data_IF_434618627746
#
_entry.id   IF_434618627746
#
_cell.length_a   1.000
_cell.length_b   1.000
_cell.length_c   1.000
_cell.angle_alpha   90.00
_cell.angle_beta   90.00
_cell.angle_gamma   90.00
#
_symmetry.space_group_name_H-M   'P 1'
#
loop_
_entity.id
_entity.type
_entity.pdbx_description
1 polymer ?
#
# COMPACT_ATOMS: atom_id res chain seq x y z
N UNK A 1 23.70 2.35 -7.39
CA UNK A 1 23.48 1.72 -6.05
C UNK A 1 22.03 2.52 -5.54
N UNK A 2 21.92 4.04 -6.23
CA UNK A 2 20.46 4.12 -5.22
C UNK A 2 18.84 3.92 -5.78
N UNK A 3 19.07 3.32 -6.82
CA UNK A 3 17.67 2.75 -7.89
C UNK A 3 17.49 1.62 -7.12
N UNK A 4 18.50 0.77 -6.88
CA UNK A 4 17.66 -0.95 -6.29
C UNK A 4 17.60 -0.68 -4.79
N UNK A 5 17.73 0.53 -4.17
CA UNK A 5 17.61 1.01 -3.03
C UNK A 5 16.19 1.16 -3.14
N UNK A 6 15.76 2.28 -3.67
CA UNK A 6 14.61 2.86 -4.16
C UNK A 6 13.84 1.77 -4.35
N UNK A 7 13.94 0.53 -5.34
CA UNK A 7 12.98 -0.16 -5.80
C UNK A 7 13.02 -0.94 -4.26
N UNK A 8 13.96 -1.33 -3.56
CA UNK A 8 13.67 -2.34 -2.49
C UNK A 8 12.79 -1.66 -1.48
N UNK A 9 12.57 -0.53 -1.30
CA UNK A 9 12.09 0.26 -0.26
C UNK A 9 10.42 0.65 -0.87
N UNK A 10 10.36 0.51 -2.13
CA UNK A 10 8.78 0.51 -2.80
C UNK A 10 8.23 -0.75 -3.03
N UNK A 11 8.84 -1.57 -3.06
CA UNK A 11 8.56 -2.74 -2.84
C UNK A 11 8.09 -3.32 -1.38
N UNK A 12 8.79 -2.73 -0.19
CA UNK A 12 8.64 -2.94 1.14
C UNK A 12 7.09 -1.79 1.49
N UNK A 13 7.18 -0.81 0.50
CA UNK A 13 5.83 -0.03 0.78
C UNK A 13 4.50 -0.99 0.39
N UNK A 14 4.77 -1.41 -0.90
CA UNK A 14 3.32 -2.23 -1.09
C UNK A 14 3.44 -3.60 -0.23
N UNK A 15 4.16 -4.48 0.52
CA UNK A 15 4.00 -4.99 1.21
C UNK A 15 3.18 -5.05 2.25
N UNK A 16 3.98 -3.83 3.17
CA UNK A 16 3.76 -3.42 4.19
C UNK A 16 1.95 -2.62 3.89
N UNK A 17 1.90 -2.29 2.84
CA UNK A 17 0.09 -1.48 3.23
C UNK A 17 -0.84 -2.61 2.60
N UNK A 18 -0.21 -3.91 1.86
CA UNK A 18 -1.30 -4.92 1.54
C UNK A 18 -1.16 -5.87 3.02
N UNK A 19 -0.50 -5.76 3.94
CA UNK A 19 -0.44 -6.53 5.15
C UNK A 19 -1.15 -5.54 5.51
N UNK A 20 -1.24 -3.95 5.92
CA UNK A 20 -2.27 -3.66 6.98
C UNK A 20 -3.56 -3.52 6.53
N UNK A 21 -3.97 -3.84 4.53
CA UNK A 21 -5.06 -3.99 4.31
C UNK A 21 -6.24 -5.51 4.45
N UNK A 22 -5.16 -6.50 4.89
CA UNK A 22 -5.51 -7.82 5.51
C UNK A 22 -5.65 -7.36 6.71
N UNK A 23 -5.07 -6.62 7.66
CA UNK A 23 -5.31 -6.51 8.92
C UNK A 23 -6.81 -5.61 9.13
N UNK A 24 -6.72 -4.73 8.47
CA UNK A 24 -7.86 -3.77 8.58
C UNK A 24 -9.07 -4.14 8.15
N UNK A 25 -9.44 -5.01 6.91
CA UNK A 25 -10.17 -5.91 6.57
C UNK A 25 -10.77 -7.03 7.78
N UNK A 26 -9.89 -7.75 8.32
CA UNK A 26 -10.15 -8.83 9.20
C UNK A 26 -10.73 -8.12 10.82
N UNK A 27 -10.21 -6.79 11.24
CA UNK A 27 -10.82 -5.99 12.05
C UNK A 27 -11.96 -5.18 11.39
N UNK A 28 -12.75 -4.72 10.37
CA UNK A 28 -14.08 -4.63 9.80
C UNK A 28 -14.54 -5.66 10.07
N UNK A 29 -14.48 -6.98 9.52
CA UNK A 29 -14.84 -7.91 9.50
C UNK A 29 -15.56 -8.60 11.25
N UNK A 30 -14.23 -8.49 11.57
CA UNK A 30 -14.09 -8.59 13.27
C UNK A 30 -15.53 -7.85 13.74
N UNK A 31 -15.65 -6.36 13.70
CA UNK A 31 -16.24 -5.42 14.30
C UNK A 31 -17.49 -5.92 13.91
N UNK A 32 -18.37 -6.08 12.69
CA UNK A 32 -19.56 -6.55 12.09
C UNK A 32 -20.17 -7.32 13.13
N UNK A 33 -19.21 -8.72 13.42
CA UNK A 33 -19.51 -10.04 13.76
C UNK A 33 -19.80 -10.38 15.20
N UNK A 34 -19.09 -9.23 15.65
CA UNK A 34 -19.44 -9.23 17.90
C UNK A 34 -19.95 -8.59 18.36
N UNK A 35 -20.34 -7.19 17.37
CA UNK A 35 -21.44 -6.11 18.00
C UNK A 35 -22.55 -6.48 16.99
N UNK A 36 -23.80 -6.75 17.88
CA UNK A 36 -25.00 -6.49 17.28
C UNK A 36 -25.31 -5.12 16.64
N UNK A 37 -24.49 -4.59 15.90
CA UNK A 37 -24.40 -2.73 16.00
C UNK A 37 -22.63 -2.55 15.85
N UNK A 38 -22.22 -2.76 14.94
CA UNK A 38 -20.95 -1.95 14.58
C UNK A 38 -21.21 -0.63 14.89
N UNK A 39 -20.62 0.09 15.79
CA UNK A 39 -20.82 1.45 15.85
C UNK A 39 -20.02 2.23 15.34
N UNK A 40 -20.65 3.50 14.31
CA UNK A 40 -19.90 4.34 13.34
C UNK A 40 -18.41 4.48 14.13
N UNK A 41 -18.12 4.74 15.21
CA UNK A 41 -16.99 4.91 15.74
C UNK A 41 -15.43 3.65 15.90
N UNK A 42 -16.38 2.55 15.69
CA UNK A 42 -15.41 1.33 15.77
C UNK A 42 -15.21 1.01 14.70
N UNK A 43 -16.02 1.04 13.07
CA UNK A 43 -15.74 0.79 12.19
C UNK A 43 -14.83 2.23 11.28
N UNK A 44 -14.96 3.28 11.89
CA UNK A 44 -14.60 4.87 11.06
C UNK A 44 -12.86 4.50 11.55
N UNK A 45 -12.25 3.94 12.02
CA UNK A 45 -10.78 4.11 12.24
C UNK A 45 -10.52 3.21 11.49
N UNK A 46 -10.38 1.56 11.45
CA UNK A 46 -10.00 0.52 10.19
C UNK A 46 -10.27 0.74 9.17
N UNK A 47 -11.68 2.06 8.62
CA UNK A 47 -11.81 2.16 7.40
C UNK A 47 -10.40 3.27 6.95
N UNK A 48 -10.30 4.34 7.73
CA UNK A 48 -8.87 5.86 7.68
C UNK A 48 -8.17 4.93 7.65
N UNK A 49 -7.70 3.88 8.37
CA UNK A 49 -6.28 2.96 7.91
C UNK A 49 -6.38 2.52 7.17
N UNK A 50 -7.69 1.53 6.45
CA UNK A 50 -7.45 1.09 5.15
C UNK A 50 -7.08 1.58 4.30
N UNK A 51 -7.76 2.94 3.97
CA UNK A 51 -7.59 4.43 2.65
C UNK A 51 -5.81 4.27 3.31
N UNK A 52 -5.11 4.37 4.35
CA UNK A 52 -3.73 5.19 4.23
C UNK A 52 -3.09 3.73 3.94
N UNK A 53 -3.51 2.35 4.04
CA UNK A 53 -2.74 1.49 3.16
C UNK A 53 -2.75 1.35 1.98
N UNK A 54 -4.03 2.07 1.85
CA UNK A 54 -4.45 1.48 0.17
C UNK A 54 -3.36 2.93 -0.72
N UNK A 55 -3.02 3.92 -0.35
CA UNK A 55 -2.53 5.10 -0.59
C UNK A 55 -0.93 4.58 -0.10
N UNK A 56 -0.64 3.51 0.23
CA UNK A 56 0.79 3.82 0.41
C UNK A 56 0.76 2.34 -0.62
N UNK A 57 0.53 1.85 -1.33
CA UNK A 57 0.42 0.66 -2.09
C UNK A 57 0.91 1.24 -3.31
N UNK A 58 -0.45 2.39 -3.47
CA UNK A 58 -0.11 2.97 -4.90
C UNK A 58 0.42 3.85 -5.18
N UNK A 59 1.10 4.57 -3.61
CA UNK A 59 2.35 5.36 -4.17
C UNK A 59 3.97 4.72 -4.43
N UNK A 60 3.64 3.80 -3.77
CA UNK A 60 4.71 2.72 -3.58
C UNK A 60 4.63 1.64 -5.47
N UNK A 61 3.66 1.51 -5.59
CA UNK A 61 3.08 1.24 -6.92
C UNK A 61 3.91 2.49 -7.98
N UNK A 62 3.85 3.50 -7.45
CA UNK A 62 3.94 4.44 -8.74
C UNK A 62 5.67 4.82 -8.71
N UNK A 63 5.86 4.35 -7.63
CA UNK A 63 7.59 4.55 -7.22
C UNK A 63 8.00 3.65 -7.85
N UNK A 64 7.82 1.94 -8.24
CA UNK A 64 7.84 1.53 -9.03
C UNK A 64 8.00 1.70 -10.80
N UNK A 65 6.85 2.01 -10.99
CA UNK A 65 6.93 2.49 -12.55
C UNK A 65 7.66 4.06 -12.75
N UNK A 66 8.06 4.54 -11.85
CA UNK A 66 8.76 5.52 -12.06
C UNK A 66 10.72 4.85 -12.29
N UNK A 67 10.44 4.04 -11.49
CA UNK A 67 12.20 3.66 -11.47
C UNK A 67 12.00 2.97 -13.02
N UNK A 68 11.40 2.06 -13.11
CA UNK A 68 11.08 1.36 -14.25
C UNK A 68 11.21 2.18 -15.56
N UNK A 69 10.17 3.50 -15.98
CA UNK A 69 10.38 4.24 -16.32
C UNK A 69 11.74 4.97 -16.91
N UNK A 70 12.49 5.13 -15.62
CA UNK A 70 14.19 5.95 -15.89
C UNK A 70 14.83 5.00 -15.89
N UNK A 71 14.95 3.16 -15.75
CA UNK A 71 15.83 2.76 -16.25
C UNK A 71 15.66 2.33 -17.57
N UNK A 72 14.92 2.43 -18.52
CA UNK A 72 13.89 1.98 -19.45
C UNK A 72 14.42 3.43 -20.33
N UNK A 73 14.26 4.13 -20.09
CA UNK A 73 14.76 5.71 -20.66
C UNK A 73 16.75 5.90 -20.77
N UNK A 74 17.37 5.44 -19.85
CA UNK A 74 18.46 5.30 -19.93
C UNK A 74 18.82 4.37 -20.79
N UNK A 75 18.26 3.02 -21.53
CA UNK A 75 18.81 2.19 -22.24
C UNK A 75 18.43 2.69 -23.77
N UNK A 76 17.14 3.24 -23.50
CA UNK A 76 16.69 3.92 -24.84
C UNK A 76 17.34 4.97 -25.51
N UNK A 77 18.19 6.29 -24.44
CA UNK A 77 19.34 6.69 -25.29
C UNK A 77 20.60 6.10 -25.40
N UNK A 78 21.30 4.78 -25.38
CA UNK A 78 22.12 4.35 -25.96
C UNK A 78 21.91 3.68 -27.47
N UNK A 79 21.05 3.75 -27.49
CA UNK A 79 20.10 2.79 -28.97
C UNK A 79 20.12 3.85 -30.41
#
# INVERSE_FOLDING_TARGET
MSDINALSNAMSGIYRGMDGLRKNASEIASATQLESGATAQSLTRPIIEMKENQQLVQASARAVKIIDETIGSLFDEKV
#
